data_IF_272519774785
#
_entry.id   IF_272519774785
#
_cell.length_a   1.000
_cell.length_b   1.000
_cell.length_c   1.000
_cell.angle_alpha   90.00
_cell.angle_beta   90.00
_cell.angle_gamma   90.00
#
_symmetry.space_group_name_H-M   'P 1'
#
loop_
_entity.id
_entity.type
_entity.pdbx_description
1 polymer ?
#
# COMPACT_ATOMS: atom_id res chain seq x y z
N UNK A 1 -0.54 1.71 -9.16
CA UNK A 1 0.57 1.22 -8.07
C UNK A 1 0.39 0.24 -7.95
N UNK A 2 0.77 -1.28 -7.65
CA UNK A 2 0.50 -2.12 -7.34
C UNK A 2 0.84 -2.52 -5.97
N UNK A 3 0.18 -3.76 -5.14
CA UNK A 3 0.26 -3.47 -3.42
C UNK A 3 0.77 -5.06 -3.45
N UNK A 4 2.38 -5.10 -2.73
CA UNK A 4 2.44 -6.20 -2.03
C UNK A 4 2.36 -5.84 -0.28
N UNK A 5 1.88 -7.22 0.34
CA UNK A 5 1.61 -7.13 1.33
C UNK A 5 2.68 -7.79 1.67
N UNK A 6 4.16 -8.28 2.51
CA UNK A 6 4.76 -8.94 3.37
C UNK A 6 4.48 -8.77 4.45
N UNK A 7 3.75 -9.87 5.74
CA UNK A 7 3.54 -9.58 7.12
C UNK A 7 2.14 -9.12 7.12
N UNK A 8 1.43 -8.91 5.55
CA UNK A 8 -0.28 -7.98 6.05
C UNK A 8 -1.23 -8.82 4.91
N UNK A 9 -2.11 -9.12 5.32
CA UNK A 9 -3.59 -9.28 4.84
C UNK A 9 -4.54 -8.29 4.41
N UNK A 10 -5.10 -8.02 3.42
CA UNK A 10 -6.07 -6.97 3.30
C UNK A 10 -7.24 -7.64 2.30
N UNK A 11 -8.52 -6.61 2.45
CA UNK A 11 -9.70 -7.20 1.58
C UNK A 11 -9.84 -6.36 0.79
N UNK A 12 -10.32 -6.96 -0.47
CA UNK A 12 -10.34 -6.36 -1.96
C UNK A 12 -11.35 -6.88 -2.39
N UNK A 13 -12.47 -5.99 -2.65
CA UNK A 13 -13.85 -6.14 -2.30
C UNK A 13 -14.63 -6.64 -1.21
N UNK A 14 -14.98 -8.20 -1.65
CA UNK A 14 -15.36 -8.81 -0.38
C UNK A 14 -14.43 -9.93 0.02
N UNK A 15 -13.01 -10.16 -0.21
CA UNK A 15 -12.39 -11.10 -0.76
C UNK A 15 -11.18 -10.90 0.08
N UNK A 16 -10.65 -11.78 1.10
CA UNK A 16 -9.37 -12.05 1.84
C UNK A 16 -8.24 -12.43 0.71
N UNK A 17 -7.46 -11.15 0.59
CA UNK A 17 -6.16 -11.45 -0.62
C UNK A 17 -4.94 -11.79 0.24
N UNK A 18 -4.92 -12.82 0.50
CA UNK A 18 -3.64 -13.36 1.14
C UNK A 18 -2.06 -14.12 0.46
N UNK A 19 -1.75 -13.58 -0.99
CA UNK A 19 -1.20 -13.98 -2.04
C UNK A 19 -0.13 -12.61 -1.81
N UNK A 20 1.54 -12.41 -1.64
CA UNK A 20 2.25 -11.52 -1.81
C UNK A 20 2.02 -10.11 -2.58
N UNK A 21 1.49 -10.23 -3.52
CA UNK A 21 1.36 -9.27 -4.49
C UNK A 21 0.10 -9.19 -5.32
N UNK A 22 -0.29 -8.24 -5.45
CA UNK A 22 -1.53 -8.12 -6.41
C UNK A 22 -1.65 -6.78 -7.15
N UNK A 23 -1.53 -6.95 -9.01
CA UNK A 23 -2.22 -5.93 -9.71
C UNK A 23 -2.84 -5.10 -9.46
N UNK A 24 -2.63 -3.37 -9.74
CA UNK A 24 -3.31 -2.39 -9.71
C UNK A 24 -3.90 -2.52 -11.53
N UNK A 25 -4.96 -1.89 -11.46
CA UNK A 25 -5.08 -0.96 -13.10
C UNK A 25 -4.32 -0.13 -13.74
N UNK A 26 -3.30 0.12 -13.03
CA UNK A 26 -2.49 1.48 -13.78
C UNK A 26 -1.79 0.58 -14.79
N UNK A 27 -1.27 1.50 -15.93
CA UNK A 27 -0.26 1.00 -16.79
C UNK A 27 1.46 1.12 -16.39
N UNK A 28 1.76 0.38 -17.27
CA UNK A 28 3.41 0.43 -16.77
C UNK A 28 3.95 1.66 -17.63
N UNK A 29 4.55 2.48 -16.43
CA UNK A 29 5.63 3.75 -16.79
C UNK A 29 7.18 3.34 -17.00
N UNK A 30 7.62 3.43 -18.47
CA UNK A 30 8.81 2.91 -18.65
C UNK A 30 9.71 4.61 -18.88
N UNK A 31 11.18 4.00 -18.92
CA UNK A 31 11.73 5.18 -18.83
C UNK A 31 11.85 6.70 -17.98
N UNK A 32 12.43 7.64 -18.09
CA UNK A 32 12.59 8.88 -17.13
C UNK A 32 11.60 9.86 -17.16
N UNK A 33 10.55 9.24 -16.69
CA UNK A 33 9.13 10.31 -16.65
C UNK A 33 8.83 10.20 -15.34
N UNK A 34 8.06 11.26 -14.43
CA UNK A 34 7.52 11.53 -13.08
C UNK A 34 6.39 11.35 -13.23
N UNK A 35 5.98 9.94 -12.52
CA UNK A 35 4.69 9.69 -12.15
C UNK A 35 4.47 10.36 -10.96
N UNK A 36 3.28 11.22 -10.60
CA UNK A 36 2.54 11.54 -9.65
C UNK A 36 1.54 9.74 -8.69
N UNK A 37 1.95 9.70 -7.61
CA UNK A 37 1.37 9.15 -6.97
C UNK A 37 0.68 9.25 -5.77
N UNK A 38 -0.43 8.86 -5.25
CA UNK A 38 -1.02 9.55 -4.01
C UNK A 38 -1.67 8.07 -3.17
N UNK A 39 -1.49 8.33 -2.14
CA UNK A 39 -2.00 7.18 -1.13
C UNK A 39 -3.40 8.29 -0.73
N UNK A 40 -4.60 7.35 -0.27
CA UNK A 40 -5.85 8.20 0.42
C UNK A 40 -6.45 7.08 0.98
N UNK A 41 -5.54 7.68 2.96
CA UNK A 41 -6.12 6.44 4.05
C UNK A 41 -6.64 6.93 4.74
N UNK A 42 -7.67 6.02 4.71
CA UNK A 42 -8.64 6.30 5.80
C UNK A 42 -8.60 5.17 6.89
N UNK A 43 -7.57 5.63 7.61
CA UNK A 43 -7.17 4.34 8.36
C UNK A 43 -7.15 2.93 8.55
N UNK A 44 -7.88 1.57 8.44
CA UNK A 44 -7.69 0.20 8.63
C UNK A 44 -9.61 0.45 6.87
N UNK A 45 -10.45 1.73 7.07
CA UNK A 45 -11.79 1.16 6.64
C UNK A 45 -11.32 1.25 5.18
N UNK A 46 -10.76 2.17 4.37
CA UNK A 46 -10.76 1.94 3.00
C UNK A 46 -8.88 2.73 2.58
N UNK A 47 -8.71 2.38 2.15
CA UNK A 47 -6.92 2.68 1.43
C UNK A 47 -7.19 2.63 -0.54
N UNK A 48 -6.99 3.72 -0.91
CA UNK A 48 -7.11 4.03 -2.14
C UNK A 48 -5.29 4.31 -3.16
N UNK A 49 -5.26 3.64 -3.88
CA UNK A 49 -3.55 4.13 -4.54
C UNK A 49 -4.28 4.66 -5.61
N UNK A 50 -4.02 6.09 -6.21
CA UNK A 50 -3.79 7.21 -7.03
C UNK A 50 -2.71 7.13 -7.98
N UNK A 51 -3.16 6.78 -9.29
CA UNK A 51 -1.34 7.58 -9.85
C UNK A 51 -2.30 7.67 -11.18
N UNK A 52 -1.32 9.23 -11.78
CA UNK A 52 -1.64 10.53 -12.40
C UNK A 52 -3.40 10.75 -12.55
N UNK A 53 -4.09 10.56 -11.28
CA UNK A 53 -4.88 10.92 -10.97
C UNK A 53 -5.99 10.34 -11.25
N UNK A 54 -5.76 8.95 -11.59
CA UNK A 54 -6.93 7.79 -11.86
C UNK A 54 -6.82 6.81 -10.46
N UNK A 55 -7.99 6.51 -10.06
CA UNK A 55 -8.06 5.30 -8.75
C UNK A 55 -7.53 3.65 -9.30
N UNK A 56 -6.09 3.30 -9.36
CA UNK A 56 -5.88 2.02 -9.56
C UNK A 56 -5.97 0.87 -8.78
N UNK A 57 -6.14 1.27 -7.71
CA UNK A 57 -6.37 0.24 -6.91
C UNK A 57 -7.45 0.47 -5.39
N UNK A 58 -8.08 -0.14 -4.72
CA UNK A 58 -8.99 -0.08 -3.27
C UNK A 58 -8.82 -1.25 -2.50
N UNK A 59 -8.37 -0.90 -1.51
CA UNK A 59 -8.57 -2.24 -0.58
C UNK A 59 -8.83 -1.39 1.30
N UNK A 60 -9.20 -2.70 1.73
CA UNK A 60 -9.55 -2.09 3.19
C UNK A 60 -8.94 -3.06 3.98
N UNK A 61 -9.45 -3.06 5.20
CA UNK A 61 -8.52 -3.82 6.40
C UNK A 61 -7.59 -4.41 6.63
N UNK A 62 -6.65 -3.62 6.56
CA UNK A 62 -4.86 -4.41 6.49
C UNK A 62 -4.84 -5.21 7.99
N UNK A 63 -4.49 -6.37 7.79
CA UNK A 63 -4.30 -7.17 9.22
C UNK A 63 -2.52 -7.89 9.12
N UNK A 64 -2.46 -8.37 10.13
CA UNK A 64 -1.39 -8.87 10.43
C UNK A 64 -1.57 -10.15 9.57
N UNK A 65 -0.76 -10.84 8.78
CA UNK A 65 -0.99 -12.17 8.36
C UNK A 65 0.48 -12.47 7.25
N UNK A 66 0.16 -14.03 6.75
CA UNK A 66 1.07 -14.16 5.79
C UNK A 66 3.01 -14.21 6.67
N UNK A 67 3.93 -14.44 5.63
CA UNK A 67 5.43 -14.37 6.54
C UNK A 67 5.68 -13.42 7.25
N UNK A 68 5.21 -13.02 8.70
CA UNK A 68 5.98 -12.58 9.76
C UNK A 68 7.34 -13.20 10.37
N UNK A 69 8.09 -12.29 10.92
CA UNK A 69 9.77 -12.99 11.58
C UNK A 69 9.89 -13.64 13.02
N UNK A 70 10.31 -13.96 12.98
CA UNK A 70 10.48 -15.19 14.41
C UNK A 70 10.32 -14.51 15.85
N UNK A 71 9.38 -14.45 16.64
CA UNK A 71 8.98 -14.00 17.79
C UNK A 71 8.55 -12.27 17.47
N UNK A 72 7.34 -12.26 15.95
CA UNK A 72 6.35 -11.02 16.01
C UNK A 72 5.36 -10.72 16.97
N UNK A 73 5.47 -9.68 17.66
CA UNK A 73 4.61 -9.35 18.89
C UNK A 73 3.48 -9.52 18.63
N UNK A 74 2.96 -9.34 17.56
CA UNK A 74 1.38 -9.46 17.31
C UNK A 74 0.55 -10.40 16.87
N UNK A 75 -0.19 -11.30 17.14
CA UNK A 75 -0.88 -12.53 16.62
C UNK A 75 -1.65 -12.26 15.47
N UNK A 76 -1.54 -13.56 13.80
CA UNK A 76 -2.22 -13.09 12.60
C UNK A 76 -3.77 -13.04 13.14
N UNK A 77 -4.02 -12.13 12.12
CA UNK A 77 -5.40 -11.42 12.26
C UNK A 77 -5.49 -10.00 12.86
N UNK A 78 -4.74 -9.43 13.73
CA UNK A 78 -4.54 -8.62 14.68
C UNK A 78 -4.82 -6.80 13.09
N UNK A 79 -5.97 -5.88 14.01
CA UNK A 79 -6.04 -5.02 12.60
C UNK A 79 -4.47 -4.00 12.88
N UNK A 80 -4.64 -4.01 11.34
CA UNK A 80 -3.45 -2.53 11.45
C UNK A 80 -4.08 -0.98 10.98
N UNK A 81 -4.24 -0.70 12.55
CA UNK A 81 -5.19 0.65 12.00
C UNK A 81 -4.06 2.15 11.92
N UNK A 82 -2.55 2.31 12.24
CA UNK A 82 -1.96 3.25 12.56
C UNK A 82 -0.30 2.37 11.97
N UNK A 83 0.48 3.29 11.28
CA UNK A 83 1.80 2.78 11.09
C UNK A 83 2.46 4.12 10.50
N UNK A 84 4.00 3.56 9.88
CA UNK A 84 4.90 4.89 9.66
C UNK A 84 4.74 5.19 8.23
N UNK A 85 4.88 6.32 7.56
CA UNK A 85 5.16 6.12 5.81
C UNK A 85 6.56 5.85 5.36
N UNK A 86 7.21 5.45 4.77
CA UNK A 86 8.66 5.32 4.19
C UNK A 86 8.21 4.97 2.61
N UNK A 87 9.23 5.42 2.01
CA UNK A 87 9.85 5.61 0.78
C UNK A 87 10.77 5.17 0.46
N UNK A 88 10.58 3.57 -0.04
CA UNK A 88 11.24 2.63 -0.32
C UNK A 88 12.20 2.40 -1.88
N UNK A 89 13.47 2.33 -1.35
CA UNK A 89 14.57 2.37 -2.27
C UNK A 89 15.06 0.95 -2.22
N UNK A 90 14.31 -0.03 -3.92
CA UNK A 90 14.78 -1.10 -3.75
C UNK A 90 16.15 -1.38 -5.02
N UNK A 91 16.30 -2.09 -5.84
CA UNK A 91 17.32 -2.46 -6.78
C UNK A 91 18.06 -1.54 -7.25
N UNK A 92 17.00 -0.26 -8.20
CA UNK A 92 17.05 0.11 -9.06
C UNK A 92 17.02 1.74 -8.56
N UNK A 93 18.00 2.77 -9.40
CA UNK A 93 17.90 4.37 -9.39
C UNK A 93 16.52 4.79 -9.46
N UNK A 94 15.85 5.49 -7.82
CA UNK A 94 14.41 6.23 -7.96
C UNK A 94 15.04 7.65 -7.71
N UNK A 95 13.75 8.27 -7.69
CA UNK A 95 14.06 9.62 -7.48
C UNK A 95 12.69 10.17 -7.32
N UNK A 96 12.61 10.36 -6.06
CA UNK A 96 10.87 11.49 -5.12
C UNK A 96 11.34 12.60 -5.41
N UNK A 97 10.20 13.59 -5.93
CA UNK A 97 10.06 15.02 -5.48
C UNK A 97 8.64 15.12 -5.08
N UNK A 98 8.82 16.59 -4.41
CA UNK A 98 7.25 16.70 -3.94
C UNK A 98 6.54 15.87 -2.94
N UNK A 99 7.29 15.63 -2.03
CA UNK A 99 6.80 14.66 -0.96
C UNK A 99 5.79 15.56 0.00
N UNK A 100 4.56 15.49 -0.16
CA UNK A 100 3.23 15.72 0.76
C UNK A 100 2.44 15.47 1.62
N UNK A 101 2.10 15.80 2.63
CA UNK A 101 1.09 15.13 3.62
C UNK A 101 0.14 15.76 3.95
N UNK A 102 -1.55 14.88 4.06
CA UNK A 102 -1.88 15.73 4.77
C UNK A 102 -3.27 14.90 5.41
N UNK A 103 -3.39 15.34 6.32
CA UNK A 103 -3.88 14.65 7.71
C UNK A 103 -5.19 14.95 7.67
N UNK A 104 -6.35 14.32 7.16
CA UNK A 104 -7.59 13.93 6.75
C UNK A 104 -8.16 13.42 8.36
N UNK A 105 -7.50 13.45 9.50
CA UNK A 105 -8.53 13.46 11.10
C UNK A 105 -9.15 15.12 11.50
N UNK A 106 -9.03 15.86 10.51
CA UNK A 106 -8.87 17.46 11.17
C UNK A 106 -9.97 18.25 9.68
#
# INVERSE_FOLDING_TARGET
GNLCTPGTHVVIGDELVTRHCTNSTSPTFHGDQWVRFELVVYGDSIIHHIVEGDTVLTYSKPRIGGEVPEGFPLPEGTPVTSGYIALQAESHPFEFRKVELMDLSR
#
